data_IF_007421463675
#
_entry.id   IF_007421463675
#
_cell.length_a   1.000
_cell.length_b   1.000
_cell.length_c   1.000
_cell.angle_alpha   90.00
_cell.angle_beta   90.00
_cell.angle_gamma   90.00
#
_symmetry.space_group_name_H-M   'P 1'
#
loop_
_entity.id
_entity.type
_entity.pdbx_description
1 polymer ?
#
# COMPACT_ATOMS: atom_id res chain seq x y z
N UNK A 1 7.40 -3.54 11.37
CA UNK A 1 6.69 -2.97 10.68
C UNK A 1 7.83 -2.16 9.67
N UNK A 2 7.96 -2.42 8.38
CA UNK A 2 9.02 -1.75 7.13
C UNK A 2 9.27 0.16 7.26
N UNK A 3 9.90 0.38 7.76
CA UNK A 3 10.73 1.51 7.45
C UNK A 3 9.97 2.32 5.98
N UNK A 4 9.47 3.49 6.13
CA UNK A 4 8.66 4.29 5.29
C UNK A 4 10.12 4.33 4.44
N UNK A 5 11.07 4.50 4.81
CA UNK A 5 12.42 4.48 3.58
C UNK A 5 12.60 3.03 3.39
N UNK A 6 11.88 1.90 3.34
CA UNK A 6 12.46 0.97 2.70
C UNK A 6 11.74 0.53 0.98
N UNK A 7 12.72 -0.13 0.71
CA UNK A 7 12.82 -0.90 -0.71
C UNK A 7 12.34 -2.06 -0.60
N UNK A 8 11.44 -2.28 -1.34
CA UNK A 8 10.92 -4.03 -1.14
C UNK A 8 10.47 -4.68 -2.61
N UNK A 9 11.33 -5.86 -2.29
CA UNK A 9 11.31 -6.25 -4.09
C UNK A 9 10.67 -7.59 -4.19
N UNK A 10 10.30 -7.51 -5.11
CA UNK A 10 9.22 -8.87 -5.73
C UNK A 10 9.12 -9.11 -7.35
N UNK A 11 10.17 -10.41 -7.16
CA UNK A 11 10.47 -10.82 -8.72
C UNK A 11 11.39 -9.71 -9.26
N UNK A 12 11.42 -9.29 -10.45
CA UNK A 12 11.73 -8.43 -11.60
C UNK A 12 11.21 -6.88 -11.01
N UNK A 13 10.22 -6.56 -9.84
CA UNK A 13 9.79 -5.25 -9.08
C UNK A 13 10.47 -4.60 -8.35
N UNK A 14 10.65 -3.59 -8.38
CA UNK A 14 11.48 -2.78 -6.72
C UNK A 14 9.90 -1.78 -6.81
N UNK A 15 9.69 -1.94 -5.42
CA UNK A 15 8.91 -0.81 -4.94
C UNK A 15 10.03 0.06 -3.66
N UNK A 16 9.49 1.17 -4.09
CA UNK A 16 9.75 2.55 -3.52
C UNK A 16 9.09 2.67 -2.58
N UNK A 17 9.03 2.70 -1.09
CA UNK A 17 7.54 3.37 -0.40
C UNK A 17 7.58 4.85 -0.22
N UNK A 18 8.76 5.41 0.21
CA UNK A 18 9.11 6.56 0.63
C UNK A 18 8.86 7.47 -0.49
N UNK A 19 9.22 7.42 -1.96
CA UNK A 19 9.15 7.62 -2.94
C UNK A 19 7.89 7.18 -3.83
N UNK A 20 6.91 6.85 -3.41
CA UNK A 20 5.79 5.96 -4.16
C UNK A 20 6.30 5.93 -5.53
N UNK A 21 7.02 4.85 -5.81
CA UNK A 21 7.58 4.83 -7.22
C UNK A 21 8.13 3.15 -7.29
N UNK A 22 7.27 2.76 -8.35
CA UNK A 22 7.57 0.99 -8.83
C UNK A 22 8.48 1.21 -9.73
N UNK A 23 9.48 0.23 -9.94
CA UNK A 23 10.32 0.35 -11.04
C UNK A 23 10.24 -0.84 -11.06
N UNK A 24 10.43 -1.66 -12.39
CA UNK A 24 10.80 -2.83 -13.33
C UNK A 24 12.37 -3.59 -13.99
N UNK A 25 12.96 -4.09 -13.46
CA UNK A 25 14.58 -3.85 -14.47
C UNK A 25 14.73 -2.53 -14.09
N UNK A 26 14.75 -1.73 -13.17
CA UNK A 26 15.67 -0.36 -13.47
C UNK A 26 14.51 0.42 -14.01
N UNK A 27 13.50 0.28 -14.66
CA UNK A 27 12.96 1.12 -15.43
C UNK A 27 11.50 1.97 -14.30
N UNK A 28 11.10 3.03 -14.20
CA UNK A 28 10.11 3.49 -13.38
C UNK A 28 8.86 2.78 -14.32
N UNK A 29 7.89 2.42 -13.89
CA UNK A 29 6.50 2.00 -14.10
C UNK A 29 5.59 2.96 -13.70
N UNK A 30 4.78 3.60 -14.44
CA UNK A 30 3.66 4.58 -14.34
C UNK A 30 2.42 3.58 -14.08
N UNK A 31 2.28 3.49 -12.65
CA UNK A 31 0.59 3.15 -11.80
C UNK A 31 0.37 4.02 -11.22
N UNK A 32 -1.37 3.95 -11.27
CA UNK A 32 -2.08 4.83 -10.88
C UNK A 32 -1.77 4.73 -9.27
N UNK A 33 -2.56 5.99 -8.74
CA UNK A 33 -1.93 6.24 -7.29
C UNK A 33 -2.55 5.01 -6.65
N UNK A 34 -4.07 4.72 -7.29
CA UNK A 34 -4.62 3.68 -6.43
C UNK A 34 -4.01 2.30 -6.55
N UNK A 35 -3.11 1.73 -7.40
CA UNK A 35 -2.46 0.52 -7.81
C UNK A 35 -1.17 0.72 -6.72
N UNK A 36 -0.42 1.55 -6.86
CA UNK A 36 0.69 1.70 -5.95
C UNK A 36 0.44 1.56 -4.47
N UNK A 37 -0.73 2.65 -3.71
CA UNK A 37 -1.15 1.91 -2.66
C UNK A 37 -1.65 0.58 -2.27
N UNK A 38 -2.13 0.12 -3.11
CA UNK A 38 -2.25 -1.84 -2.95
C UNK A 38 -1.09 -2.16 -2.52
N UNK A 39 0.22 -1.97 -3.71
CA UNK A 39 1.03 -2.56 -3.56
C UNK A 39 1.80 -2.57 -2.58
N UNK A 40 1.85 -1.26 -2.05
CA UNK A 40 2.26 -0.93 -0.59
C UNK A 40 1.74 -1.63 0.26
N UNK A 41 0.45 -1.63 0.71
CA UNK A 41 -0.17 -2.58 1.67
C UNK A 41 -0.18 -3.71 1.71
N UNK A 42 0.42 -4.46 0.24
CA UNK A 42 0.84 -5.60 0.35
C UNK A 42 1.66 -6.20 1.06
N UNK A 43 3.09 -5.43 0.65
CA UNK A 43 4.19 -5.56 0.99
C UNK A 43 4.40 -5.29 2.52
N UNK A 44 3.31 -4.67 3.32
CA UNK A 44 3.34 -4.16 4.59
C UNK A 44 2.90 -5.44 5.20
N UNK A 45 1.89 -6.54 4.77
CA UNK A 45 2.12 -6.93 5.22
C UNK A 45 2.67 -8.97 4.47
N UNK A 46 3.66 -9.39 4.46
CA UNK A 46 4.23 -10.42 3.97
C UNK A 46 3.76 -11.65 4.09
N UNK A 47 2.58 -12.27 3.23
CA UNK A 47 1.92 -13.63 3.06
C UNK A 47 0.64 -13.88 3.61
N UNK A 48 -0.52 -13.05 3.00
CA UNK A 48 -1.57 -13.20 3.31
C UNK A 48 -2.14 -12.64 1.52
N UNK A 49 -2.23 -13.60 0.94
CA UNK A 49 -3.03 -13.87 -0.08
C UNK A 49 -4.66 -12.44 0.15
N UNK A 50 -4.70 -11.21 -0.27
CA UNK A 50 -5.29 -10.20 -0.25
C UNK A 50 -6.38 -11.00 -1.51
N UNK A 51 -7.64 -10.82 -1.10
CA UNK A 51 -8.86 -11.25 -2.01
C UNK A 51 -9.37 -10.06 -2.77
N UNK A 52 -9.95 -9.96 -4.02
CA UNK A 52 -10.05 -8.98 -4.60
C UNK A 52 -11.33 -8.01 -4.03
N UNK A 53 -11.95 -8.54 -3.27
CA UNK A 53 -13.11 -8.08 -2.04
C UNK A 53 -12.04 -6.57 -1.04
N UNK A 54 -11.10 -7.49 -0.52
CA UNK A 54 -10.82 -7.09 0.22
C UNK A 54 -9.39 -5.51 -0.37
N UNK A 55 -9.06 -5.47 -1.51
CA UNK A 55 -8.18 -5.12 -2.41
C UNK A 55 -9.20 -3.54 -2.56
N UNK A 56 -10.62 -4.14 -2.55
CA UNK A 56 -11.82 -3.58 -3.24
C UNK A 56 -12.36 -2.57 -1.68
N UNK A 57 -12.26 -3.22 -0.60
CA UNK A 57 -12.96 -2.43 0.49
C UNK A 57 -11.79 -1.38 1.21
N UNK A 58 -10.54 -1.27 0.78
CA UNK A 58 -9.71 -0.23 1.14
C UNK A 58 -10.29 0.84 0.23
N UNK A 59 -11.77 1.57 0.61
CA UNK A 59 -11.47 2.96 0.24
C UNK A 59 -11.58 3.64 1.96
N UNK A 60 -10.50 4.77 1.39
CA UNK A 60 -10.31 5.27 2.98
C UNK A 60 -11.31 6.38 2.87
N UNK A 61 -11.68 5.77 4.17
CA UNK A 61 -12.87 6.50 5.38
C UNK A 61 -11.92 7.54 6.13
N UNK A 62 -10.88 8.75 5.64
CA UNK A 62 -11.04 9.53 6.55
C UNK A 62 -12.24 10.13 7.08
N UNK A 63 -12.79 10.36 8.07
CA UNK A 63 -13.91 10.43 9.02
C UNK A 63 -13.49 10.20 10.63
N UNK A 64 -12.94 12.12 10.71
CA UNK A 64 -12.87 12.07 12.16
C UNK A 64 -14.44 12.34 12.98
N UNK A 65 -14.56 12.09 14.56
CA UNK A 65 -15.17 13.02 15.26
C UNK A 65 -16.30 11.82 15.71
N UNK A 66 -15.90 12.47 17.07
CA UNK A 66 -16.62 12.01 18.04
C UNK A 66 -18.08 10.59 18.02
N UNK A 67 -17.60 10.40 19.62
CA UNK A 67 -19.04 9.91 20.43
C UNK A 67 -18.70 8.98 21.73
N UNK A 68 -17.92 9.57 22.72
CA UNK A 68 -18.15 9.23 24.20
C UNK A 68 -18.46 10.37 24.80
N UNK A 69 -20.28 9.98 25.48
CA UNK A 69 -20.43 11.49 26.36
C UNK A 69 -21.70 10.86 26.88
N UNK A 70 -21.94 10.28 28.51
CA UNK A 70 -22.87 9.72 28.85
C UNK A 70 -23.07 8.59 29.01
N UNK A 71 -22.52 8.29 30.56
CA UNK A 71 -23.72 7.12 31.28
C UNK A 71 -23.68 8.04 32.68
#
# INVERSE_FOLDING_TARGET
MPKIDEIVEFSSFRLHVAGRLLQRKGVAVKIGSRSLDLLIALVERPGEVLSRRELMARRRVNGGGNMSAGH
#
